data_IF_625425613720
#
_entry.id   IF_625425613720
#
_cell.length_a   1.000
_cell.length_b   1.000
_cell.length_c   1.000
_cell.angle_alpha   90.00
_cell.angle_beta   90.00
_cell.angle_gamma   90.00
#
_symmetry.space_group_name_H-M   'P 1'
#
loop_
_entity.id
_entity.type
_entity.pdbx_description
1 polymer ?
#
# COMPACT_ATOMS: atom_id res chain seq x y z
N UNK A 1 2.44 -6.71 -11.62
CA UNK A 1 3.09 -7.28 -10.83
C UNK A 1 4.35 -8.19 -10.74
N UNK A 2 5.50 -7.44 -10.32
CA UNK A 2 6.20 -8.39 -10.26
C UNK A 2 6.71 -8.46 -8.93
N UNK A 3 7.48 -9.88 -9.04
CA UNK A 3 7.61 -10.25 -7.49
C UNK A 3 9.30 -11.26 -7.72
N UNK A 4 10.06 -9.96 -7.10
CA UNK A 4 11.17 -10.05 -6.76
C UNK A 4 11.94 -10.01 -5.06
N UNK A 5 12.59 -10.72 -4.53
CA UNK A 5 12.40 -11.48 -3.74
C UNK A 5 12.40 -10.40 -2.46
N UNK A 6 11.06 -10.54 -1.70
CA UNK A 6 10.50 -9.96 -0.18
C UNK A 6 10.27 -8.57 -0.29
N UNK A 7 10.21 -8.27 -1.88
CA UNK A 7 9.88 -6.79 -2.10
C UNK A 7 8.63 -7.24 -2.95
N UNK A 8 6.94 -6.12 -2.87
CA UNK A 8 6.07 -6.32 -3.86
C UNK A 8 5.70 -4.46 -4.08
N UNK A 9 5.56 -4.81 -5.48
CA UNK A 9 5.65 -3.29 -6.20
C UNK A 9 4.28 -3.42 -6.70
N UNK A 10 3.10 -2.06 -6.56
CA UNK A 10 2.18 -1.84 -6.89
C UNK A 10 1.60 -0.20 -7.04
N UNK A 11 0.70 -0.09 -8.00
CA UNK A 11 0.31 0.77 -8.60
C UNK A 11 -0.99 1.18 -7.22
N UNK A 12 -1.15 2.98 -7.20
CA UNK A 12 -1.73 3.86 -6.87
C UNK A 12 -2.74 3.43 -7.36
N UNK A 13 -3.14 3.30 -8.34
CA UNK A 13 -4.30 3.70 -9.34
C UNK A 13 -5.15 2.48 -9.70
N UNK A 14 -4.87 1.41 -9.24
CA UNK A 14 -5.51 0.05 -8.59
C UNK A 14 -7.40 0.13 -8.59
N UNK A 15 -8.08 -0.62 -9.28
CA UNK A 15 -9.53 -0.34 -9.42
C UNK A 15 -9.57 -1.50 -7.85
N UNK A 16 -10.94 -1.40 -7.49
CA UNK A 16 -11.65 -2.21 -6.32
C UNK A 16 -11.31 -3.76 -6.74
N UNK A 17 -12.06 -4.17 -7.89
CA UNK A 17 -11.27 -5.49 -8.26
C UNK A 17 -9.77 -5.59 -8.02
N UNK A 18 -8.87 -5.24 -8.52
CA UNK A 18 -7.86 -5.72 -8.33
C UNK A 18 -6.87 -5.57 -6.58
N UNK A 19 -7.96 -4.10 -5.98
CA UNK A 19 -7.22 -4.33 -4.68
C UNK A 19 -7.85 -5.41 -3.76
N UNK A 20 -9.10 -6.20 -4.45
CA UNK A 20 -9.20 -7.01 -3.53
C UNK A 20 -8.62 -8.15 -3.92
N UNK A 21 -7.85 -8.26 -5.16
CA UNK A 21 -7.25 -9.57 -5.69
C UNK A 21 -6.00 -9.52 -4.45
N UNK A 22 -5.47 -7.98 -4.73
CA UNK A 22 -3.94 -7.79 -3.53
C UNK A 22 -3.98 -8.16 -2.27
N UNK A 23 -5.46 -8.11 -1.34
CA UNK A 23 -5.75 -8.09 -0.49
C UNK A 23 -5.70 -9.65 -0.31
N UNK A 24 -6.34 -10.65 -1.42
CA UNK A 24 -6.42 -12.20 -1.35
C UNK A 24 -5.19 -12.38 -1.71
N UNK A 25 -4.54 -11.62 -2.02
CA UNK A 25 -2.45 -12.70 -2.64
C UNK A 25 -1.58 -12.37 -0.85
N UNK A 26 -1.94 -10.88 -0.66
CA UNK A 26 -1.29 -10.37 0.47
C UNK A 26 -0.99 -10.74 1.68
N UNK A 27 -2.49 -11.00 2.01
CA UNK A 27 -2.89 -11.22 3.35
C UNK A 27 -2.29 -12.80 3.96
N UNK A 28 -2.47 -14.09 3.47
CA UNK A 28 -1.38 -15.11 3.85
C UNK A 28 -0.11 -15.35 3.26
N UNK A 29 0.06 -14.73 3.14
CA UNK A 29 1.73 -14.18 2.41
C UNK A 29 2.39 -12.84 3.42
N UNK A 30 1.76 -12.59 4.25
CA UNK A 30 2.64 -11.35 4.75
C UNK A 30 3.46 -11.68 5.61
N UNK A 31 3.45 -12.62 6.22
CA UNK A 31 5.14 -12.50 7.20
C UNK A 31 6.06 -12.96 6.19
N UNK A 32 6.01 -13.41 4.47
CA UNK A 32 7.15 -13.61 3.58
C UNK A 32 7.41 -12.42 2.93
N UNK A 33 6.67 -11.26 3.22
CA UNK A 33 6.36 -9.77 2.51
C UNK A 33 7.43 -8.74 3.19
N UNK A 34 8.56 -8.54 2.80
CA UNK A 34 9.09 -7.45 4.05
C UNK A 34 9.21 -5.67 3.63
N UNK A 35 8.86 -5.89 2.19
CA UNK A 35 8.15 -4.73 1.79
C UNK A 35 7.34 -4.17 0.64
N UNK A 36 6.49 -3.15 0.57
CA UNK A 36 5.41 -2.95 -0.33
C UNK A 36 5.78 -1.32 -1.18
N UNK A 37 7.03 -1.63 -2.19
CA UNK A 37 6.55 -0.40 -3.33
C UNK A 37 5.47 -0.25 -3.90
N UNK A 38 5.85 1.16 -4.04
CA UNK A 38 4.67 2.26 -5.13
C UNK A 38 5.19 2.45 -6.61
N UNK A 39 4.87 2.33 -7.78
CA UNK A 39 5.42 2.41 -8.77
C UNK A 39 5.44 4.16 -9.22
N UNK A 40 6.59 4.43 -9.35
CA UNK A 40 6.52 5.81 -9.58
C UNK A 40 5.59 6.78 -10.44
N UNK A 41 5.42 7.76 -10.12
CA UNK A 41 4.24 8.60 -10.30
C UNK A 41 2.39 8.40 -10.23
N UNK A 42 2.52 7.46 -9.50
CA UNK A 42 1.04 6.82 -9.05
C UNK A 42 0.16 7.60 -8.59
N UNK A 43 -0.69 7.65 -8.53
CA UNK A 43 -2.26 8.53 -8.07
C UNK A 43 -2.74 7.79 -7.17
N UNK A 44 -2.74 7.95 -5.93
CA UNK A 44 -3.99 7.48 -4.95
C UNK A 44 -5.10 7.48 -5.52
N UNK A 45 -5.90 6.40 -6.46
CA UNK A 45 -7.20 7.05 -6.73
C UNK A 45 -8.41 5.82 -5.65
N UNK A 46 -8.07 5.38 -4.69
CA UNK A 46 -9.12 4.38 -4.14
C UNK A 46 -8.46 4.76 -1.99
N UNK A 47 -9.33 5.28 -1.63
CA UNK A 47 -9.17 5.26 -0.13
C UNK A 47 -9.34 4.11 0.70
N UNK A 48 -9.52 2.73 -0.05
CA UNK A 48 -9.53 1.81 0.52
C UNK A 48 -7.83 1.07 -0.05
N UNK A 49 -7.41 1.20 -1.06
CA UNK A 49 -6.10 1.02 -0.99
C UNK A 49 -5.34 1.34 -0.06
N UNK A 50 -5.82 2.98 0.83
CA UNK A 50 -4.70 3.42 1.46
C UNK A 50 -5.21 2.88 2.91
N UNK A 51 -6.31 2.39 3.05
CA UNK A 51 -6.97 1.70 4.55
C UNK A 51 -6.38 0.41 4.25
N UNK A 52 -6.24 -0.49 3.24
CA UNK A 52 -5.51 -1.56 3.06
C UNK A 52 -4.00 -1.95 3.36
N UNK A 53 -3.29 -0.84 3.16
CA UNK A 53 -1.97 -0.72 3.33
C UNK A 53 -1.73 -0.39 4.86
N UNK A 54 -2.49 0.73 5.66
CA UNK A 54 -2.41 1.23 6.65
C UNK A 54 -2.59 -0.43 7.70
N UNK A 55 -3.86 -0.83 7.29
CA UNK A 55 -4.06 -2.47 8.23
C UNK A 55 -2.86 -3.64 7.62
N UNK A 56 -2.37 -3.69 6.96
CA UNK A 56 -1.45 -4.50 6.62
C UNK A 56 0.04 -4.01 7.36
N UNK A 57 0.63 -2.61 7.57
CA UNK A 57 1.98 -2.01 8.47
C UNK A 57 0.78 -2.42 10.20
N UNK A 58 -0.14 -1.93 10.50
CA UNK A 58 -0.61 -2.61 11.65
C UNK A 58 -0.34 -4.08 11.87
N UNK A 59 -0.79 -4.93 10.97
CA UNK A 59 -0.72 -6.66 11.07
C UNK A 59 0.55 -6.85 11.54
N UNK A 60 1.60 -6.31 10.50
CA UNK A 60 3.25 -6.81 11.13
C UNK A 60 3.65 -5.09 10.54
N UNK A 61 4.25 -4.82 11.95
CA UNK A 61 5.11 -3.64 12.60
C UNK A 61 6.11 -3.47 11.22
N UNK A 62 7.11 -4.72 11.23
CA UNK A 62 8.25 -4.47 10.45
C UNK A 62 8.14 -4.31 9.17
N UNK A 63 6.80 -4.46 8.32
CA UNK A 63 6.54 -4.36 7.15
C UNK A 63 6.86 -3.21 6.21
N UNK A 64 7.79 -2.70 5.39
CA UNK A 64 8.85 -1.28 5.16
C UNK A 64 7.28 -1.05 4.31
N UNK A 65 6.90 0.16 4.01
CA UNK A 65 6.03 0.68 3.46
C UNK A 65 6.68 2.38 3.35
N UNK A 66 6.93 2.29 2.20
CA UNK A 66 7.90 4.04 2.15
C UNK A 66 6.42 5.11 1.99
N UNK A 67 5.54 4.85 1.40
CA UNK A 67 3.92 5.61 0.95
C UNK A 67 3.56 5.93 2.33
N UNK A 68 3.89 5.02 3.04
CA UNK A 68 2.66 5.78 4.31
C UNK A 68 3.61 6.41 5.04
N UNK A 69 5.29 5.70 5.17
CA UNK A 69 5.98 6.40 5.98
C UNK A 69 6.33 8.34 5.90
N UNK A 70 5.57 8.71 4.27
CA UNK A 70 5.62 10.07 3.99
C UNK A 70 4.81 10.66 4.60
N UNK A 71 3.57 9.74 5.61
CA UNK A 71 2.28 11.03 6.03
C UNK A 71 1.78 11.51 5.26
N UNK A 72 1.77 11.98 4.33
CA UNK A 72 0.76 12.70 3.26
C UNK A 72 1.04 12.35 1.87
N UNK A 73 0.26 12.53 0.90
CA UNK A 73 -0.01 12.46 -0.32
C UNK A 73 -1.13 13.44 -0.94
N UNK A 74 -0.65 14.13 -2.24
CA UNK A 74 -1.61 15.21 -2.97
C UNK A 74 -2.35 14.38 -3.97
N UNK A 75 -3.67 14.00 -3.15
CA UNK A 75 -4.57 13.46 -4.78
C UNK A 75 -5.23 14.42 -5.45
N UNK A 76 -5.35 13.92 -6.83
CA UNK A 76 -6.63 15.30 -7.79
C UNK A 76 -7.79 14.78 -7.37
N UNK A 77 -8.30 13.77 -6.86
CA UNK A 77 -9.56 13.40 -6.75
C UNK A 77 -9.71 13.53 -4.62
N UNK A 78 -8.61 13.51 -4.05
CA UNK A 78 -9.45 13.69 -2.99
C UNK A 78 -8.51 15.00 -1.94
N UNK A 79 -7.80 15.94 -2.76
CA UNK A 79 -7.21 16.67 -2.29
C UNK A 79 -5.55 16.76 -1.62
N UNK A 80 -5.38 17.29 -0.43
CA UNK A 80 -4.33 16.66 0.17
C UNK A 80 -4.62 15.71 1.32
N UNK A 81 -4.00 14.64 1.74
CA UNK A 81 -4.30 13.68 2.04
C UNK A 81 -3.64 13.62 3.44
N UNK A 82 -3.49 13.76 4.44
CA UNK A 82 -2.56 13.44 5.43
C UNK A 82 -2.81 12.06 6.69
N UNK A 83 -2.04 11.44 7.12
CA UNK A 83 -2.26 10.52 7.93
C UNK A 83 -1.05 10.32 8.75
N UNK A 84 -1.42 9.42 9.80
CA UNK A 84 -0.47 9.34 10.98
C UNK A 84 -0.45 8.07 11.36
N UNK A 85 0.72 7.30 10.75
CA UNK A 85 1.48 5.62 10.98
C UNK A 85 2.03 5.53 12.26
N UNK A 86 1.30 4.96 13.45
CA UNK A 86 1.74 4.66 14.71
C UNK A 86 2.94 3.48 14.08
N UNK A 87 3.91 3.43 14.22
CA UNK A 87 4.79 2.37 14.96
C UNK A 87 4.13 0.95 15.83
#
# INVERSE_FOLDING_TARGET
MEFDGDALTIDLSMSMEEIKEFEAFVRPRIDYIDRIEIEDGGILKSSALLALLASLKKTRRELIIPFLEKGSTVSPAYGTIHWICHD
#
